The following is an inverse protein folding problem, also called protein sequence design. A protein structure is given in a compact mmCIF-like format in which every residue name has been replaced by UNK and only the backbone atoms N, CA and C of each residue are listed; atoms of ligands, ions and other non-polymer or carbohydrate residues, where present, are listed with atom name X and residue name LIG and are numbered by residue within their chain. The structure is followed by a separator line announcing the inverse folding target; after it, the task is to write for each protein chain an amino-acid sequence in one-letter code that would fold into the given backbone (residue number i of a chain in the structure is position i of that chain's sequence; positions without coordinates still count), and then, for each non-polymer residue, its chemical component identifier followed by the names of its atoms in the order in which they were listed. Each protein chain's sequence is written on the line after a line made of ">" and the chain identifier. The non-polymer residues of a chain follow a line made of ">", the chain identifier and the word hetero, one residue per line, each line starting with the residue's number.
data_IF_496841200037
#
_entry.id   IF_496841200037
#
_cell.length_a   1.000
_cell.length_b   1.000
_cell.length_c   1.000
_cell.angle_alpha   90.00
_cell.angle_beta   90.00
_cell.angle_gamma   90.00
#
_symmetry.space_group_name_H-M   'P 1'
#
loop_
_entity.id
_entity.type
_entity.pdbx_description
1 polymer ?
#
# COMPACT_ATOMS: atom_id res chain seq x y z
N UNK A 1 12.13 -19.11 9.47
CA UNK A 1 11.94 -18.10 9.48
C UNK A 1 13.40 -17.59 9.26
N UNK A 2 12.77 -16.94 7.97
CA UNK A 2 14.53 -15.91 7.58
C UNK A 2 14.27 -14.74 7.80
N UNK A 3 15.00 -14.46 8.69
CA UNK A 3 15.30 -12.88 9.21
C UNK A 3 14.90 -12.27 7.93
N UNK A 4 14.70 -10.96 7.85
CA UNK A 4 14.87 -10.01 6.75
C UNK A 4 15.78 -9.39 7.16
N UNK A 5 16.94 -9.51 6.70
CA UNK A 5 18.25 -8.70 6.32
C UNK A 5 18.31 -7.55 6.12
N UNK A 6 18.33 -6.60 7.08
CA UNK A 6 18.90 -5.41 7.31
C UNK A 6 17.90 -4.08 6.34
N UNK A 7 16.76 -3.34 6.56
CA UNK A 7 16.22 -2.65 6.20
C UNK A 7 16.84 -1.39 5.98
N UNK A 8 18.05 -0.88 6.25
CA UNK A 8 18.65 0.30 6.08
C UNK A 8 20.06 -0.31 4.93
N UNK A 9 20.46 -1.45 4.73
CA UNK A 9 21.24 -1.78 3.53
C UNK A 9 19.81 -2.09 2.38
N UNK A 10 18.78 -1.90 2.49
CA UNK A 10 17.84 -2.33 1.60
C UNK A 10 17.70 -0.84 0.83
N UNK A 11 17.18 0.19 1.85
CA UNK A 11 17.62 1.76 1.72
C UNK A 11 18.46 2.24 0.99
N UNK A 12 19.78 1.91 1.56
CA UNK A 12 21.09 1.86 0.70
C UNK A 12 21.40 2.05 -1.14
N UNK A 13 20.64 0.48 -0.86
CA UNK A 13 20.86 -0.19 -2.46
C UNK A 13 20.05 1.05 -3.39
N UNK A 14 18.70 1.04 -2.62
CA UNK A 14 17.60 1.75 -3.23
C UNK A 14 17.96 3.13 -4.04
N UNK A 15 19.00 3.95 -2.95
CA UNK A 15 19.31 5.08 -2.80
C UNK A 15 20.31 5.03 -4.22
N UNK A 16 21.19 4.21 -4.34
CA UNK A 16 21.79 3.61 -5.23
C UNK A 16 21.59 3.85 -6.93
N UNK A 17 19.96 3.48 -7.15
CA UNK A 17 19.36 2.75 -8.00
C UNK A 17 18.41 3.96 -8.38
N UNK A 18 19.14 4.69 -9.13
CA UNK A 18 18.64 6.11 -9.94
C UNK A 18 17.96 5.99 -11.12
N UNK A 19 16.43 5.73 -11.09
CA UNK A 19 15.48 5.24 -11.87
C UNK A 19 14.31 6.96 -12.10
N UNK A 20 14.34 7.34 -13.02
CA UNK A 20 14.05 9.04 -12.73
C UNK A 20 12.26 8.74 -12.25
N UNK A 21 12.07 9.78 -11.95
CA UNK A 21 10.42 10.14 -11.43
C UNK A 21 9.64 9.61 -12.57
N UNK A 22 9.60 10.37 -13.62
CA UNK A 22 9.10 10.43 -14.13
C UNK A 22 8.83 8.47 -14.82
N UNK A 23 9.81 7.78 -14.98
CA UNK A 23 9.58 6.16 -15.20
C UNK A 23 8.93 5.67 -13.82
N UNK A 24 9.10 6.12 -13.06
CA UNK A 24 8.65 5.53 -11.55
C UNK A 24 6.80 5.89 -11.49
N UNK A 25 6.53 6.88 -12.22
CA UNK A 25 5.05 7.62 -12.39
C UNK A 25 4.41 6.63 -13.39
N UNK A 26 5.54 6.47 -14.51
CA UNK A 26 4.86 5.27 -15.65
C UNK A 26 4.63 4.04 -14.89
N UNK A 27 5.31 3.27 -14.11
CA UNK A 27 4.95 2.26 -13.48
C UNK A 27 3.68 2.24 -12.28
N UNK A 28 3.90 3.46 -12.04
CA UNK A 28 2.93 3.36 -11.21
C UNK A 28 1.38 3.53 -11.77
N UNK A 29 0.94 3.71 -13.13
CA UNK A 29 -0.39 3.71 -13.92
C UNK A 29 -0.54 2.27 -14.44
N UNK A 30 0.74 1.14 -14.11
CA UNK A 30 -0.28 -0.08 -14.43
C UNK A 30 -0.22 -0.57 -13.35
N UNK A 31 -0.10 -0.43 -12.18
CA UNK A 31 -0.11 -0.98 -10.76
C UNK A 31 -1.48 -0.51 -10.02
N UNK A 32 -1.95 -1.45 -9.46
CA UNK A 32 -3.31 -0.67 -8.50
C UNK A 32 -2.76 -0.37 -7.75
N UNK A 33 -3.70 0.82 -7.23
CA UNK A 33 -3.80 1.64 -6.54
C UNK A 33 -2.95 1.24 -5.29
N UNK A 34 -4.09 0.16 -4.94
CA UNK A 34 -3.63 -0.68 -3.57
C UNK A 34 -2.23 -0.78 -3.40
N UNK A 35 -1.42 -1.11 -4.12
CA UNK A 35 -0.52 -2.22 -4.23
C UNK A 35 0.61 -0.61 -4.68
N UNK A 36 0.61 0.48 -4.89
CA UNK A 36 2.02 1.85 -4.97
C UNK A 36 1.19 2.36 -3.31
N UNK A 37 -0.06 2.46 -3.12
CA UNK A 37 -0.29 3.26 -1.88
C UNK A 37 0.61 2.76 -0.55
N UNK A 38 0.24 1.20 -0.53
CA UNK A 38 0.20 0.66 0.64
C UNK A 38 1.58 -0.45 0.69
N UNK A 39 2.44 -1.01 -0.61
CA UNK A 39 3.29 -1.41 -0.21
C UNK A 39 4.38 -0.72 -0.94
N UNK A 40 4.04 0.14 -2.02
CA UNK A 40 5.51 0.79 -3.17
C UNK A 40 5.98 1.82 -1.84
N UNK A 41 4.97 2.74 -1.17
CA UNK A 41 5.71 3.58 -0.18
C UNK A 41 6.25 3.21 0.57
N UNK A 42 6.10 2.05 1.10
CA UNK A 42 6.54 1.47 2.47
C UNK A 42 8.13 1.05 2.17
N UNK A 43 8.54 1.08 1.12
CA UNK A 43 10.11 0.74 1.06
C UNK A 43 11.25 1.45 0.87
N UNK A 44 10.64 2.68 0.55
CA UNK A 44 11.90 3.73 0.73
C UNK A 44 11.03 5.31 1.10
N UNK A 45 11.76 6.20 1.91
CA UNK A 45 11.57 7.46 2.15
C UNK A 45 11.21 8.31 0.32
N UNK A 46 12.32 7.84 -0.47
CA UNK A 46 11.89 8.02 -1.89
C UNK A 46 10.69 7.73 -2.42
N UNK A 47 10.57 6.02 -2.63
CA UNK A 47 8.70 5.84 -2.68
C UNK A 47 8.13 6.54 -2.41
N UNK A 48 8.03 6.65 -0.76
CA UNK A 48 7.00 7.57 -0.42
C UNK A 48 6.82 8.65 -1.08
N UNK A 49 7.53 9.70 -1.07
CA UNK A 49 7.58 11.42 -1.63
C UNK A 49 6.92 11.18 -3.33
N UNK A 50 7.90 9.65 -3.65
CA UNK A 50 6.91 9.96 -5.14
C UNK A 50 5.50 9.28 -4.94
N UNK A 51 5.13 8.57 -4.84
CA UNK A 51 3.68 8.10 -4.09
C UNK A 51 2.68 9.13 -4.00
N UNK A 52 3.36 10.33 -2.84
CA UNK A 52 2.54 11.41 -2.05
C UNK A 52 2.51 11.92 -3.85
N UNK A 53 2.83 12.49 -4.55
CA UNK A 53 2.97 13.46 -5.17
C UNK A 53 1.86 12.86 -6.24
N UNK A 54 2.30 11.39 -6.92
CA UNK A 54 1.23 10.94 -8.08
C UNK A 54 -0.06 10.50 -7.11
N UNK A 55 -0.34 10.44 -6.16
CA UNK A 55 -1.71 10.51 -5.30
C UNK A 55 -1.87 12.08 -5.54
N UNK A 56 -1.24 12.54 -5.36
CA UNK A 56 -1.88 13.92 -5.47
C UNK A 56 -2.35 14.36 -6.83
N UNK A 57 -1.27 13.93 -7.81
CA UNK A 57 -2.08 14.47 -8.97
C UNK A 57 -3.61 14.23 -9.77
N UNK A 58 -3.84 13.10 -8.93
CA UNK A 58 -5.64 12.65 -9.61
C UNK A 58 -6.20 12.14 -8.52
N UNK A 59 -7.08 12.17 -9.25
CA UNK A 59 -8.02 11.26 -8.24
C UNK A 59 -8.53 9.57 -8.54
N UNK A 60 -8.12 8.86 -7.11
CA UNK A 60 -8.14 7.85 -7.18
C UNK A 60 -9.18 7.28 -6.42
N UNK A 61 -9.38 5.49 -6.91
CA UNK A 61 -10.66 4.85 -6.34
C UNK A 61 -9.44 3.64 -5.82
N UNK A 62 -9.60 3.28 -4.83
CA UNK A 62 -8.84 1.75 -4.85
C UNK A 62 -10.64 0.99 -5.26
N UNK A 63 -9.46 -0.09 -5.62
CA UNK A 63 -10.81 -1.31 -6.42
C UNK A 63 -11.29 -1.86 -5.13
N UNK A 64 -11.44 -2.74 -4.58
CA UNK A 64 -11.88 -3.79 -3.58
C UNK A 64 -10.99 -4.01 -2.58
N UNK A 65 -11.65 -3.17 -1.46
CA UNK A 65 -10.66 -3.54 -0.11
C UNK A 65 -11.86 -4.61 0.96
N UNK A 66 -10.88 -5.62 1.44
CA UNK A 66 -12.07 -6.12 2.23
C UNK A 66 -11.26 -6.11 3.98
N UNK A 67 -12.18 -5.70 4.47
CA UNK A 67 -11.76 -5.67 6.16
C UNK A 67 -12.06 -7.32 6.61
N UNK A 68 -11.26 -8.24 7.84
CA UNK A 68 -11.87 -9.01 7.89
C UNK A 68 -11.42 -8.57 9.65
N UNK A 69 -12.30 -8.60 10.26
CA UNK A 69 -12.42 -8.22 11.67
C UNK A 69 -12.10 -9.91 12.61
N UNK A 70 -11.37 -10.27 13.22
CA UNK A 70 -11.18 -11.38 13.76
C UNK A 70 -12.24 -11.81 14.67
N UNK A 71 -12.15 -12.81 14.91
CA UNK A 71 -13.07 -13.36 16.51
C UNK A 71 -13.02 -12.93 17.63
N UNK A 72 -12.01 -12.38 17.86
CA UNK A 72 -11.53 -11.81 19.28
C UNK A 72 -11.37 -10.13 19.39
N UNK A 73 -12.12 -9.66 18.29
CA UNK A 73 -12.12 -8.37 18.30
C UNK A 73 -10.59 -7.31 18.56
N UNK A 74 -9.93 -7.70 18.24
CA UNK A 74 -8.87 -6.89 18.43
C UNK A 74 -7.58 -7.37 17.33
N UNK A 75 -7.85 -7.94 16.55
CA UNK A 75 -7.29 -7.74 15.14
C UNK A 75 -7.86 -7.84 13.79
N UNK A 76 -7.75 -6.58 12.87
CA UNK A 76 -8.32 -6.35 11.74
C UNK A 76 -7.52 -6.30 10.18
N UNK A 77 -7.69 -7.35 9.81
CA UNK A 77 -6.53 -7.64 8.50
C UNK A 77 -7.42 -7.01 6.96
N UNK A 78 -6.70 -6.77 6.36
CA UNK A 78 -6.72 -5.94 4.76
C UNK A 78 -6.21 -6.81 3.90
N UNK A 79 -7.35 -7.52 3.18
CA UNK A 79 -7.24 -7.98 1.95
C UNK A 79 -7.62 -7.26 0.62
N UNK A 80 -6.65 -7.66 -0.40
CA UNK A 80 -6.70 -7.03 -1.74
C UNK A 80 -7.20 -8.53 -2.78
N UNK A 81 -7.86 -7.60 -4.38
CA UNK A 81 -8.01 -8.68 -4.90
C UNK A 81 -7.68 -10.05 -5.03
N UNK A 82 -6.35 -10.08 -4.66
CA UNK A 82 -5.92 -11.82 -4.37
C UNK A 82 -5.73 -12.46 -3.64
N UNK A 83 -6.73 -11.71 -2.83
CA UNK A 83 -7.20 -12.28 -1.20
C UNK A 83 -5.58 -12.43 -0.25
N UNK A 84 -4.60 -11.84 -0.89
CA UNK A 84 -3.34 -11.66 0.38
C UNK A 84 -3.73 -10.79 1.27
N UNK A 85 -3.30 -11.78 2.34
CA UNK A 85 -3.69 -10.68 4.08
C UNK A 85 -2.90 -9.69 4.15
N UNK A 86 -3.08 -8.56 4.01
CA UNK A 86 -1.89 -6.96 4.50
C UNK A 86 -2.31 -6.85 5.84
N UNK A 87 -1.01 -6.06 6.35
CA UNK A 87 -1.39 -5.16 7.57
C UNK A 87 -1.45 -4.20 7.34
N UNK A 88 -2.65 -3.70 8.31
CA UNK A 88 -3.48 -2.16 8.31
C UNK A 88 -2.45 -1.63 8.54
N UNK A 89 -1.86 -0.10 7.29
CA UNK A 89 -1.29 1.07 7.58
C UNK A 89 -1.71 1.05 9.06
N UNK A 90 -0.35 1.76 9.41
CA UNK A 90 -0.61 2.55 10.97
C UNK A 90 -0.43 3.76 10.55
N UNK A 91 -0.29 4.41 9.37
CA UNK A 91 -0.33 5.91 9.07
C UNK A 91 -1.49 6.37 8.46
N UNK A 92 -2.09 7.22 8.08
CA UNK A 92 -3.05 7.74 7.20
C UNK A 92 -3.49 7.67 5.68
N UNK A 93 -4.55 7.13 5.65
CA UNK A 93 -4.45 7.24 4.06
C UNK A 93 -4.27 8.19 3.27
N UNK A 94 -3.43 8.23 1.84
CA UNK A 94 -3.36 9.72 1.28
C UNK A 94 -4.72 10.70 1.22
N UNK A 95 -5.05 11.35 1.41
CA UNK A 95 -6.01 12.77 1.68
C UNK A 95 -6.59 12.33 0.18
N UNK A 96 -6.33 12.28 -0.75
CA UNK A 96 -6.48 12.19 -2.27
C UNK A 96 -7.64 10.85 -2.99
N UNK A 97 -7.37 10.10 -2.22
CA UNK A 97 -7.93 8.53 -1.67
C UNK A 97 -9.70 8.87 -2.46
N UNK A 98 -10.27 8.97 -3.09
CA UNK A 98 -11.52 9.47 -2.79
C UNK A 98 -12.71 8.41 -2.88
N UNK A 99 -12.34 6.79 -2.53
CA UNK A 99 -12.94 5.76 -2.30
C UNK A 99 -12.70 4.77 -2.73
N UNK A 100 -13.31 3.68 -2.73
CA UNK A 100 -13.35 1.95 -2.54
C UNK A 100 -14.27 1.76 -3.71
N UNK A 101 -13.99 1.41 -4.68
CA UNK A 101 -14.90 0.79 -5.63
C UNK A 101 -15.96 -0.19 -5.30
N UNK A 102 -15.44 -0.74 -3.78
CA UNK A 102 -15.95 -2.01 -3.26
C UNK A 102 -15.54 -2.23 -1.78
N UNK A 103 -16.07 -2.26 -0.51
CA UNK A 103 -15.48 -1.90 0.41
C UNK A 103 -16.64 -3.29 1.42
N UNK A 104 -16.16 -4.24 2.05
CA UNK A 104 -16.83 -5.25 2.46
C UNK A 104 -16.20 -5.50 3.80
N UNK A 105 -16.94 -5.22 4.92
CA UNK A 105 -16.59 -5.71 6.24
C UNK A 105 -16.89 -6.96 6.86
N UNK A 106 -16.45 -8.04 7.17
CA UNK A 106 -16.39 -8.98 7.07
C UNK A 106 -16.48 -9.20 8.90
N UNK A 107 -17.46 -9.80 9.96
CA UNK A 107 -17.31 -10.24 10.95
C UNK A 107 -17.80 -11.35 11.14
N UNK A 108 -17.46 -12.24 12.19
CA UNK A 108 -17.39 -13.78 12.36
C UNK A 108 -18.23 -13.39 13.66
N UNK A 109 -19.86 -13.66 13.37
CA UNK A 109 -20.92 -13.65 14.69
C UNK A 109 -20.79 -14.88 15.05
N UNK A 110 -20.42 -14.92 16.09
CA UNK A 110 -20.88 -16.50 16.99
C UNK A 110 -22.01 -16.62 17.55
#
# INVERSE_FOLDING_TARGET
>A
MSDNTNKSEQQQQMKEIFISADVWYGIFDFLCPFDVGLKMALISDRLDVLVDVHFKSREWALERLIILSGTDGNSAEITNRSNELQPIPQEPLPNKLIGFKELQIWSFLS
#
